data_IF_849510861008
#
_entry.id   IF_849510861008
#
_cell.length_a   1.000
_cell.length_b   1.000
_cell.length_c   1.000
_cell.angle_alpha   90.00
_cell.angle_beta   90.00
_cell.angle_gamma   90.00
#
_symmetry.space_group_name_H-M   'P 1'
#
loop_
_entity.id
_entity.type
_entity.pdbx_description
1 polymer ?
#
# COMPACT_ATOMS: atom_id res chain seq x y z
N UNK A 1 18.66 0.78 -2.07
CA UNK A 1 18.53 -0.14 -3.01
C UNK A 1 17.64 0.57 -4.27
N UNK A 2 18.41 0.34 -5.50
CA UNK A 2 18.12 0.59 -6.88
C UNK A 2 16.64 -0.60 -6.28
N UNK A 3 15.08 -0.05 -6.68
CA UNK A 3 14.14 -0.24 -7.02
C UNK A 3 14.25 -1.47 -8.19
N UNK A 4 14.90 -1.46 -9.06
CA UNK A 4 14.89 -2.08 -10.12
C UNK A 4 15.91 -1.62 -11.29
N UNK A 5 16.80 -2.60 -11.68
CA UNK A 5 18.15 -1.91 -12.82
C UNK A 5 17.74 -2.69 -14.27
N UNK A 6 17.33 -1.76 -15.03
CA UNK A 6 16.78 -2.24 -16.46
C UNK A 6 17.58 -1.65 -17.47
N UNK A 7 17.80 -2.14 -18.55
CA UNK A 7 18.68 -1.45 -19.46
C UNK A 7 17.39 -0.97 -20.67
N UNK A 8 15.88 -1.20 -20.83
CA UNK A 8 15.26 -1.42 -22.06
C UNK A 8 13.67 -0.37 -21.21
N UNK A 9 13.98 0.03 -20.35
CA UNK A 9 12.54 0.95 -19.90
C UNK A 9 11.59 0.86 -19.80
N UNK A 10 10.88 0.04 -20.25
CA UNK A 10 9.71 -1.01 -19.96
C UNK A 10 8.96 -1.90 -18.86
N UNK A 11 8.11 -1.88 -17.97
CA UNK A 11 7.96 -2.90 -17.13
C UNK A 11 6.86 -4.18 -17.82
N UNK A 12 7.15 -5.04 -18.12
CA UNK A 12 6.50 -6.09 -18.34
C UNK A 12 5.42 -6.33 -16.91
N UNK A 13 4.25 -7.18 -17.62
CA UNK A 13 3.11 -7.85 -16.66
C UNK A 13 3.47 -8.04 -15.88
N UNK A 14 4.25 -8.96 -15.29
CA UNK A 14 5.11 -9.64 -13.86
C UNK A 14 5.36 -8.82 -13.08
N UNK A 15 5.97 -8.16 -13.17
CA UNK A 15 6.63 -6.74 -12.87
C UNK A 15 5.66 -5.77 -12.29
N UNK A 16 4.90 -5.58 -13.06
CA UNK A 16 3.85 -4.82 -12.53
C UNK A 16 3.03 -5.26 -11.45
N UNK A 17 2.21 -6.93 -11.48
CA UNK A 17 1.86 -7.59 -10.50
C UNK A 17 2.31 -7.58 -9.49
N UNK A 18 4.00 -7.73 -9.59
CA UNK A 18 4.92 -7.55 -7.53
C UNK A 18 4.55 -6.67 -7.50
N UNK A 19 4.76 -5.54 -8.24
CA UNK A 19 4.89 -4.07 -7.89
C UNK A 19 3.52 -4.01 -6.74
N UNK A 20 2.57 -3.98 -7.27
CA UNK A 20 0.86 -4.19 -6.60
C UNK A 20 0.79 -4.53 -5.55
N UNK A 21 1.80 -6.03 -5.72
CA UNK A 21 1.86 -6.90 -4.31
C UNK A 21 2.49 -6.45 -3.46
N UNK A 22 3.91 -6.10 -3.40
CA UNK A 22 4.39 -5.24 -2.51
C UNK A 22 3.40 -3.77 -2.17
N UNK A 23 3.14 -3.11 -3.03
CA UNK A 23 2.61 -1.54 -2.62
C UNK A 23 1.08 -2.21 -1.54
N UNK A 24 0.51 -3.39 -2.11
CA UNK A 24 -0.59 -3.73 -0.74
C UNK A 24 0.16 -4.31 0.04
N UNK A 25 0.96 -5.32 0.24
CA UNK A 25 1.25 -6.14 1.57
C UNK A 25 2.00 -4.73 2.42
N UNK A 26 3.01 -3.70 1.96
CA UNK A 26 3.17 -2.28 3.21
C UNK A 26 1.79 -1.61 3.56
N UNK A 27 1.11 -1.22 2.48
CA UNK A 27 -0.15 -0.25 2.92
C UNK A 27 -0.57 -1.62 3.72
N UNK A 28 -0.84 -3.17 3.94
CA UNK A 28 -1.71 -3.36 4.90
C UNK A 28 -1.17 -3.30 6.36
N UNK A 29 0.33 -3.56 6.13
CA UNK A 29 1.13 -3.16 7.33
C UNK A 29 0.91 -1.87 8.32
N UNK A 30 1.01 -0.83 7.16
CA UNK A 30 0.64 0.73 7.50
C UNK A 30 -0.56 0.79 8.31
N UNK A 31 -1.87 0.32 7.58
CA UNK A 31 -2.88 0.23 7.85
C UNK A 31 -3.55 -0.45 9.61
N UNK A 32 -2.93 -1.38 10.00
CA UNK A 32 -2.72 -2.45 10.78
C UNK A 32 -1.62 -1.76 12.20
N UNK A 33 -0.99 -1.01 12.05
CA UNK A 33 -0.12 -0.15 12.95
C UNK A 33 -0.89 0.98 13.26
N UNK A 34 -1.73 1.31 12.37
CA UNK A 34 -3.08 3.01 12.49
C UNK A 34 -4.24 2.20 13.15
N UNK A 35 -4.64 1.18 12.80
CA UNK A 35 -5.95 0.92 14.04
C UNK A 35 -5.18 0.64 14.92
N UNK A 36 -3.62 -0.12 15.37
CA UNK A 36 -3.77 -0.32 16.56
C UNK A 36 -3.07 1.30 17.35
N UNK A 37 -2.67 2.45 16.70
CA UNK A 37 -2.67 3.56 17.32
C UNK A 37 -4.01 4.22 17.57
N UNK A 38 -4.67 4.44 16.72
CA UNK A 38 -6.14 4.77 17.43
C UNK A 38 -6.74 3.82 18.31
N UNK A 39 -6.81 2.45 18.07
CA UNK A 39 -7.55 1.58 19.05
C UNK A 39 -7.55 1.72 21.06
N UNK A 40 -5.85 2.19 20.48
CA UNK A 40 -5.28 2.24 22.16
C UNK A 40 -5.62 3.70 23.00
N UNK A 41 -5.43 4.15 22.06
CA UNK A 41 -5.63 5.97 22.33
C UNK A 41 -4.65 6.58 22.50
N UNK A 42 -3.72 5.90 22.18
CA UNK A 42 -2.49 6.71 22.13
C UNK A 42 -2.06 7.83 20.95
N UNK A 43 -2.79 8.22 20.38
CA UNK A 43 -2.75 9.19 19.34
C UNK A 43 -3.36 10.63 19.91
N UNK A 44 -4.43 10.55 20.86
CA UNK A 44 -4.90 11.40 21.76
C UNK A 44 -5.58 12.89 20.30
N UNK A 45 -4.64 14.02 20.35
CA UNK A 45 -4.75 14.89 19.58
C UNK A 45 -4.66 14.60 18.11
N UNK A 46 -4.46 13.27 17.48
CA UNK A 46 -3.70 13.39 16.11
C UNK A 46 -4.87 12.35 15.47
N UNK A 47 -6.00 12.15 16.22
CA UNK A 47 -6.85 11.06 15.71
C UNK A 47 -7.48 11.21 14.16
N UNK A 48 -7.81 12.29 14.01
CA UNK A 48 -8.17 12.81 12.78
C UNK A 48 -7.28 12.70 11.41
N UNK A 49 -5.61 12.98 12.03
CA UNK A 49 -4.84 12.67 10.60
C UNK A 49 -4.62 11.15 11.12
N UNK A 50 -4.34 10.68 11.60
CA UNK A 50 -4.51 8.86 12.16
C UNK A 50 -5.83 8.35 10.79
N UNK A 51 -6.79 8.69 11.45
CA UNK A 51 -8.23 8.66 10.23
C UNK A 51 -8.01 8.50 8.67
N UNK A 52 -7.53 9.85 8.40
CA UNK A 52 -7.51 10.13 7.22
C UNK A 52 -6.19 9.74 6.59
N UNK A 53 -5.37 9.10 7.60
CA UNK A 53 -3.84 8.27 7.03
C UNK A 53 -4.75 6.59 6.74
N UNK A 54 -5.77 5.85 7.83
CA UNK A 54 -6.06 5.18 7.57
C UNK A 54 -6.44 4.90 6.39
N UNK A 55 -7.69 5.94 6.04
CA UNK A 55 -8.56 5.62 5.00
C UNK A 55 -7.86 5.73 3.51
N UNK A 56 -6.62 6.53 3.59
CA UNK A 56 -6.23 6.75 2.48
C UNK A 56 -4.94 5.27 2.18
N UNK A 57 -5.05 4.22 3.10
CA UNK A 57 -3.89 2.68 3.34
C UNK A 57 -5.13 1.76 2.69
N UNK A 58 -6.59 2.02 2.62
CA UNK A 58 -7.83 1.60 2.46
C UNK A 58 -7.73 1.43 0.98
N UNK A 59 -7.38 2.84 0.74
CA UNK A 59 -7.23 2.70 -1.05
C UNK A 59 -5.96 2.55 -1.66
N UNK A 60 -5.25 3.04 -1.36
CA UNK A 60 -3.97 1.96 -1.67
C UNK A 60 -4.38 0.35 -1.90
N UNK A 61 -4.96 -0.22 -0.71
CA UNK A 61 -5.02 -2.05 -0.56
C UNK A 61 -6.35 -2.33 -1.41
N UNK A 62 -7.37 -1.40 -2.16
CA UNK A 62 -7.83 -1.56 -3.20
C UNK A 62 -7.71 -1.48 -4.52
N UNK A 63 -6.33 -0.28 -4.56
CA UNK A 63 -5.84 0.10 -6.08
C UNK A 63 -5.02 -1.15 -6.55
N UNK A 64 -3.82 -1.34 -5.38
CA UNK A 64 -3.26 -2.66 -5.13
C UNK A 64 -4.13 -3.80 -5.61
N UNK A 65 -4.60 -4.50 -5.41
CA UNK A 65 -5.99 -5.55 -5.30
C UNK A 65 -6.06 -5.51 -6.70
N UNK A 66 -6.87 -4.44 -7.35
CA UNK A 66 -7.31 -4.41 -8.73
C UNK A 66 -6.48 -4.21 -9.48
N UNK A 67 -5.09 -3.50 -9.22
CA UNK A 67 -4.08 -3.48 -10.78
C UNK A 67 -3.27 -4.78 -10.67
N UNK A 68 -3.30 -6.09 -8.95
CA UNK A 68 -2.70 -6.90 -9.66
C UNK A 68 -3.28 -7.77 -10.06
N UNK A 69 -5.09 -7.63 -10.41
CA UNK A 69 -6.02 -8.33 -11.16
C UNK A 69 -5.79 -7.78 -12.36
N UNK A 70 -5.89 -7.16 -12.76
CA UNK A 70 -6.04 -6.56 -14.03
C UNK A 70 -4.93 -6.66 -14.83
N UNK A 71 -3.36 -6.92 -14.09
CA UNK A 71 -2.19 -6.96 -15.06
C UNK A 71 -2.36 -8.81 -15.05
N UNK A 72 -2.47 -9.38 -14.45
CA UNK A 72 -2.79 -11.25 -14.10
C UNK A 72 -3.16 -11.98 -15.30
N UNK A 73 -4.44 -11.04 -15.75
CA UNK A 73 -4.86 -11.03 -17.03
C UNK A 73 -3.93 -11.02 -18.18
#
# INVERSE_FOLDING_TARGET
MNFINRPNGKFTNEEKVKMFHTMGGVASVIALVLVILIESGIEGERRELADMGLTAMIVMLAVSLIGSMYFKK
#
